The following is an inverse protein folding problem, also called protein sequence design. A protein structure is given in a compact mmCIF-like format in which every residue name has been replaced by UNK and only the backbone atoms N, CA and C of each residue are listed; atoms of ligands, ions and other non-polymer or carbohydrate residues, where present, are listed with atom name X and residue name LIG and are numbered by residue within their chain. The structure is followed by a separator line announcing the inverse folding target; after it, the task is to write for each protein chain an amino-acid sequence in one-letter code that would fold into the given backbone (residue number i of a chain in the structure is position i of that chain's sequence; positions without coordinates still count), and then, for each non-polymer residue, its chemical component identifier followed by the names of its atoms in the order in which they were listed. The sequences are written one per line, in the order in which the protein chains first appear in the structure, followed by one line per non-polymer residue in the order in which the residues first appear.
data_IF_293146874870
#
_entry.id   IF_293146874870
#
_cell.length_a   1.000
_cell.length_b   1.000
_cell.length_c   1.000
_cell.angle_alpha   90.00
_cell.angle_beta   90.00
_cell.angle_gamma   90.00
#
_symmetry.space_group_name_H-M   'P 1'
#
loop_
_entity.id
_entity.type
_entity.pdbx_description
1 polymer ?
#
# COMPACT_ATOMS: atom_id res chain seq x y z
N UNK A 1 24.93 -11.27 -26.85
CA UNK A 1 23.37 -11.76 -26.48
C UNK A 1 22.36 -12.07 -27.38
N UNK A 2 21.92 -13.07 -27.33
CA UNK A 2 21.14 -13.03 -28.39
C UNK A 2 19.52 -13.43 -27.77
N UNK A 3 18.51 -11.75 -27.92
CA UNK A 3 17.15 -12.47 -27.20
C UNK A 3 16.66 -12.85 -28.22
N UNK A 4 16.66 -14.32 -28.55
CA UNK A 4 16.23 -15.04 -29.39
C UNK A 4 15.78 -16.42 -29.40
N UNK A 5 14.75 -16.11 -28.10
CA UNK A 5 13.16 -16.96 -28.73
C UNK A 5 11.95 -16.35 -28.07
N UNK A 6 10.86 -16.42 -28.57
CA UNK A 6 9.62 -15.66 -28.46
C UNK A 6 9.37 -15.00 -26.96
N UNK A 7 9.60 -13.92 -26.71
CA UNK A 7 9.57 -13.12 -25.29
C UNK A 7 7.91 -13.95 -24.40
N UNK A 8 8.18 -14.85 -23.54
CA UNK A 8 7.25 -15.71 -23.20
C UNK A 8 6.51 -14.17 -21.85
N UNK A 9 5.52 -14.60 -21.97
CA UNK A 9 4.77 -13.67 -20.77
C UNK A 9 4.85 -14.56 -19.50
N UNK A 10 5.61 -13.69 -18.41
CA UNK A 10 6.08 -14.34 -17.33
C UNK A 10 4.39 -14.29 -16.72
N UNK A 11 4.30 -15.28 -16.21
CA UNK A 11 3.03 -16.09 -15.66
C UNK A 11 2.79 -15.72 -14.05
N UNK A 12 4.22 -16.32 -13.54
CA UNK A 12 4.22 -15.73 -11.69
C UNK A 12 5.61 -14.92 -11.16
N UNK A 13 5.20 -14.53 -10.62
CA UNK A 13 6.24 -13.21 -9.80
C UNK A 13 6.65 -13.83 -8.59
N UNK A 14 7.71 -14.26 -8.02
CA UNK A 14 8.01 -14.49 -5.99
C UNK A 14 8.61 -13.35 -6.28
N UNK A 15 8.58 -12.99 -4.51
CA UNK A 15 9.06 -12.13 -3.58
C UNK A 15 10.08 -12.94 -2.83
N UNK A 16 11.17 -12.26 -2.88
CA UNK A 16 12.00 -12.40 -1.93
C UNK A 16 12.26 -11.48 -0.95
N UNK A 17 12.34 -11.48 0.30
CA UNK A 17 12.76 -10.49 1.71
C UNK A 17 14.34 -10.68 2.29
N UNK A 18 15.12 -10.29 2.29
CA UNK A 18 16.28 -10.35 3.17
C UNK A 18 16.99 -11.63 2.74
N UNK A 19 16.75 -12.12 1.74
CA UNK A 19 17.26 -13.77 1.66
C UNK A 19 16.22 -14.61 2.29
N UNK A 20 15.29 -14.03 3.17
CA UNK A 20 14.14 -14.99 3.63
C UNK A 20 14.13 -16.54 2.90
N UNK A 21 13.51 -17.81 3.66
CA UNK A 21 13.19 -19.09 3.32
C UNK A 21 11.79 -18.49 2.82
N UNK A 22 10.91 -17.68 3.84
CA UNK A 22 9.76 -17.51 3.51
C UNK A 22 9.58 -16.51 1.93
N UNK A 23 8.97 -17.06 1.10
CA UNK A 23 8.67 -16.22 -0.41
C UNK A 23 7.04 -15.61 -0.12
N UNK A 24 6.95 -14.60 -0.84
CA UNK A 24 5.68 -14.28 -1.09
C UNK A 24 5.34 -14.28 -3.01
N UNK A 25 4.12 -14.71 -3.20
CA UNK A 25 3.59 -14.77 -4.50
C UNK A 25 2.89 -13.55 -4.71
N UNK A 26 3.00 -13.11 -5.68
CA UNK A 26 2.68 -11.23 -5.86
C UNK A 26 1.36 -11.57 -7.12
N UNK A 27 0.64 -10.77 -6.64
CA UNK A 27 -0.19 -10.62 -8.36
C UNK A 27 0.06 -10.19 -9.58
N UNK A 28 1.03 -8.61 -9.01
CA UNK A 28 1.57 -8.19 -10.39
C UNK A 28 2.95 -7.33 -9.71
N UNK A 29 3.86 -6.76 -10.59
CA UNK A 29 5.02 -6.39 -9.84
C UNK A 29 5.09 -5.32 -11.37
N UNK A 30 5.25 -3.99 -10.81
CA UNK A 30 5.89 -2.80 -11.74
C UNK A 30 6.89 -1.91 -11.84
N UNK A 31 7.87 -1.11 -12.64
CA UNK A 31 8.61 -0.19 -12.04
C UNK A 31 10.27 -0.88 -11.65
N UNK A 32 10.79 -0.09 -10.80
CA UNK A 32 12.35 -0.78 -10.54
C UNK A 32 13.01 -0.51 -11.91
N UNK A 33 12.71 0.82 -13.08
CA UNK A 33 13.76 0.41 -13.64
C UNK A 33 14.61 2.24 -13.56
N UNK A 34 15.68 1.92 -14.31
CA UNK A 34 17.17 3.09 -13.46
C UNK A 34 17.21 3.69 -14.74
N UNK A 35 17.18 5.10 -14.61
CA UNK A 35 16.69 6.16 -15.72
C UNK A 35 18.15 7.07 -14.98
N UNK A 36 18.69 7.35 -16.36
CA UNK A 36 20.00 8.94 -15.99
C UNK A 36 19.40 9.37 -16.57
N UNK A 37 19.53 11.46 -15.58
CA UNK A 37 19.14 12.37 -15.80
C UNK A 37 19.80 12.80 -16.40
N UNK A 38 19.39 13.49 -18.04
CA UNK A 38 20.19 14.54 -18.87
C UNK A 38 20.18 15.59 -18.68
N UNK A 39 21.75 16.42 -18.30
CA UNK A 39 22.09 17.63 -18.42
C UNK A 39 22.18 18.34 -19.41
N UNK A 40 22.14 19.41 -19.64
CA UNK A 40 22.42 20.64 -20.73
C UNK A 40 23.39 21.35 -20.53
N UNK A 41 24.56 21.69 -20.86
CA UNK A 41 25.50 22.59 -20.93
C UNK A 41 25.82 23.34 -21.52
N UNK A 42 25.35 24.54 -21.45
CA UNK A 42 25.40 25.78 -22.46
C UNK A 42 26.71 25.75 -22.55
N UNK A 43 27.64 26.15 -23.85
CA UNK A 43 28.87 26.13 -24.34
C UNK A 43 28.66 27.77 -25.03
N UNK A 44 29.81 28.55 -24.12
CA UNK A 44 29.35 30.12 -24.80
C UNK A 44 29.90 30.21 -26.59
N UNK A 45 30.11 29.45 -27.17
CA UNK A 45 30.46 29.67 -28.45
C UNK A 45 29.78 28.37 -29.42
N UNK A 46 28.77 27.42 -29.06
CA UNK A 46 28.60 26.14 -29.57
C UNK A 46 27.24 26.80 -30.05
N UNK A 47 26.46 26.61 -30.93
CA UNK A 47 25.05 27.02 -31.11
C UNK A 47 24.42 25.50 -30.65
N UNK A 48 24.59 24.41 -30.31
CA UNK A 48 24.80 23.17 -29.83
C UNK A 48 24.98 22.39 -28.00
N UNK A 49 23.80 22.58 -27.24
CA UNK A 49 24.45 22.60 -26.17
C UNK A 49 25.26 21.33 -25.77
N UNK A 50 26.46 20.87 -24.66
CA UNK A 50 26.86 19.64 -24.37
C UNK A 50 25.75 19.20 -23.81
N UNK A 51 24.83 17.42 -24.22
CA UNK A 51 24.72 16.37 -23.36
C UNK A 51 25.28 15.51 -22.48
N UNK A 52 24.79 14.92 -21.30
CA UNK A 52 25.67 14.57 -20.72
C UNK A 52 24.54 13.81 -19.35
N UNK A 53 24.90 12.61 -19.26
CA UNK A 53 24.04 12.14 -17.78
C UNK A 53 24.63 12.86 -16.64
N UNK A 54 23.75 13.04 -15.30
CA UNK A 54 24.38 13.61 -14.45
C UNK A 54 23.66 12.90 -13.13
N UNK A 55 22.68 12.43 -12.60
CA UNK A 55 22.24 11.54 -11.95
C UNK A 55 22.00 10.72 -12.23
N UNK A 56 21.26 9.80 -11.12
CA UNK A 56 20.65 8.16 -11.89
C UNK A 56 19.48 8.14 -11.05
N UNK A 57 18.33 8.07 -11.74
CA UNK A 57 16.94 7.94 -10.97
C UNK A 57 16.53 6.61 -11.08
N UNK A 58 15.75 5.90 -9.63
CA UNK A 58 15.15 4.69 -9.70
C UNK A 58 13.70 4.90 -9.35
N UNK A 59 13.29 4.53 -10.48
CA UNK A 59 11.41 4.36 -10.60
C UNK A 59 10.94 3.73 -9.35
N UNK A 60 9.85 3.77 -8.39
CA UNK A 60 9.57 3.02 -7.37
C UNK A 60 9.42 1.40 -7.75
N UNK A 61 9.22 0.55 -7.62
CA UNK A 61 8.77 -0.75 -7.58
C UNK A 61 7.63 -0.64 -6.58
N UNK A 62 6.56 -1.12 -7.78
CA UNK A 62 5.02 -1.55 -6.74
C UNK A 62 4.68 -2.87 -6.98
N UNK A 63 4.52 -3.42 -6.02
CA UNK A 63 4.01 -4.88 -5.80
C UNK A 63 2.73 -5.22 -5.08
N UNK A 64 1.78 -5.79 -5.99
CA UNK A 64 0.57 -6.49 -5.51
C UNK A 64 0.80 -7.72 -4.79
N UNK A 65 0.88 -7.37 -3.49
CA UNK A 65 0.71 -8.48 -2.47
C UNK A 65 -0.51 -8.91 -1.84
N UNK A 66 -0.69 -10.45 -1.93
CA UNK A 66 -2.37 -10.84 -0.65
C UNK A 66 -1.52 -10.96 0.69
N UNK A 67 -2.72 -11.13 1.11
CA UNK A 67 -2.45 -11.43 3.17
C UNK A 67 -1.05 -12.84 3.35
N UNK A 68 -1.48 -13.69 2.16
CA UNK A 68 -0.43 -14.97 2.48
C UNK A 68 1.07 -14.19 1.95
N UNK A 69 1.51 -13.26 2.18
CA UNK A 69 2.53 -12.40 2.41
C UNK A 69 3.28 -13.03 3.71
N UNK A 70 4.53 -12.96 3.90
CA UNK A 70 5.40 -13.45 5.28
C UNK A 70 5.46 -12.38 6.19
N UNK A 71 5.42 -13.12 7.44
CA UNK A 71 5.44 -12.23 8.79
C UNK A 71 6.01 -11.06 8.28
N UNK A 72 7.61 -11.23 7.94
CA UNK A 72 8.42 -10.01 7.77
C UNK A 72 8.04 -8.80 6.75
N UNK A 73 7.58 -8.77 5.77
CA UNK A 73 6.40 -7.96 4.76
C UNK A 73 5.83 -7.35 5.63
N UNK A 74 4.98 -7.56 6.62
CA UNK A 74 4.35 -6.79 7.46
C UNK A 74 4.47 -6.66 8.27
N UNK A 75 5.20 -7.04 9.07
CA UNK A 75 6.64 -6.75 10.58
C UNK A 75 7.18 -5.12 9.49
N UNK A 76 7.66 -5.27 8.38
CA UNK A 76 8.21 -3.99 7.45
C UNK A 76 7.32 -3.02 7.09
N UNK A 77 6.07 -3.04 7.04
CA UNK A 77 5.02 -2.00 6.53
C UNK A 77 4.48 -1.43 8.08
N UNK A 78 4.54 -2.12 9.04
CA UNK A 78 4.57 -1.66 10.14
C UNK A 78 5.78 -0.75 10.82
N UNK A 79 6.64 -1.51 10.87
CA UNK A 79 8.19 -0.59 11.12
C UNK A 79 7.80 1.21 10.59
N UNK A 80 7.70 1.01 9.12
CA UNK A 80 7.13 1.34 8.99
C UNK A 80 6.43 3.35 9.02
N UNK A 81 5.04 3.12 9.53
CA UNK A 81 4.32 3.37 10.14
C UNK A 81 4.41 4.18 11.29
N UNK A 82 5.33 2.88 12.36
CA UNK A 82 6.14 3.53 13.24
C UNK A 82 7.30 4.46 13.50
N UNK A 83 7.67 4.70 12.35
CA UNK A 83 8.88 5.56 12.26
C UNK A 83 10.67 5.00 12.69
N UNK A 84 9.84 3.22 12.59
CA UNK A 84 11.05 2.77 12.81
C UNK A 84 11.55 2.13 11.31
N UNK A 85 11.92 2.77 10.45
CA UNK A 85 12.33 3.23 9.49
C UNK A 85 13.67 1.57 9.11
N UNK A 86 13.48 0.73 7.90
CA UNK A 86 14.74 0.20 7.92
C UNK A 86 14.81 -0.10 6.60
N UNK A 87 15.78 -0.18 6.18
CA UNK A 87 16.48 -0.09 4.47
C UNK A 87 16.12 -2.08 4.98
N UNK A 88 15.87 -2.58 3.51
CA UNK A 88 15.88 -4.00 3.22
C UNK A 88 16.00 -4.49 1.70
N UNK A 89 16.76 -5.44 1.78
CA UNK A 89 17.31 -5.67 0.46
C UNK A 89 16.30 -7.06 -0.15
N UNK A 90 16.59 -7.59 -1.55
CA UNK A 90 15.54 -8.34 -1.66
C UNK A 90 15.51 -8.83 -3.91
N UNK A 91 14.59 -9.60 -3.61
CA UNK A 91 14.50 -9.85 -5.63
C UNK A 91 13.14 -10.26 -5.81
N UNK A 92 12.87 -9.92 -7.12
CA UNK A 92 11.30 -10.66 -7.56
C UNK A 92 12.24 -11.26 -8.38
N UNK A 93 11.34 -13.14 -8.55
CA UNK A 93 11.83 -13.65 -9.52
C UNK A 93 10.77 -13.95 -10.72
N UNK A 94 10.90 -12.92 -12.26
CA UNK A 94 9.79 -13.84 -12.73
C UNK A 94 9.79 -15.27 -13.83
N UNK A 95 8.75 -15.82 -13.78
CA UNK A 95 8.70 -17.35 -13.87
C UNK A 95 8.16 -16.98 -15.19
N UNK A 96 7.98 -18.33 -15.77
CA UNK A 96 7.67 -18.79 -16.64
C UNK A 96 5.82 -19.79 -16.80
N UNK A 97 5.27 -19.98 -17.13
CA UNK A 97 3.75 -20.83 -16.26
C UNK A 97 4.32 -22.24 -16.12
N UNK A 98 5.61 -22.61 -16.22
CA UNK A 98 6.08 -23.93 -15.65
C UNK A 98 7.00 -23.45 -14.09
N UNK A 99 7.02 -22.65 -14.37
CA UNK A 99 7.62 -22.38 -12.74
C UNK A 99 9.14 -21.88 -13.43
N UNK A 100 9.87 -21.89 -14.49
CA UNK A 100 11.11 -21.67 -14.38
C UNK A 100 11.26 -20.51 -14.39
N UNK A 101 12.02 -19.89 -13.53
CA UNK A 101 12.99 -18.72 -13.66
C UNK A 101 13.37 -17.94 -15.03
N UNK A 102 12.54 -17.03 -15.16
CA UNK A 102 13.42 -16.10 -16.60
C UNK A 102 13.91 -15.01 -16.19
N UNK A 103 13.99 -14.35 -15.50
CA UNK A 103 14.51 -12.90 -14.88
C UNK A 103 14.32 -12.99 -13.36
N UNK A 104 15.32 -11.96 -13.44
CA UNK A 104 15.37 -11.56 -11.37
C UNK A 104 15.90 -10.15 -11.73
N UNK A 105 14.66 -9.30 -10.89
CA UNK A 105 15.14 -8.47 -10.36
C UNK A 105 15.29 -8.18 -9.24
N UNK A 106 16.34 -7.29 -8.75
CA UNK A 106 17.13 -7.17 -7.32
C UNK A 106 17.16 -6.01 -6.90
N UNK A 107 17.02 -6.02 -6.06
CA UNK A 107 17.04 -4.47 -5.60
C UNK A 107 17.96 -4.59 -3.81
N UNK A 108 18.25 -3.12 -3.62
CA UNK A 108 19.18 -2.75 -2.41
C UNK A 108 18.54 -1.58 -1.79
N UNK A 109 18.87 -1.82 -0.42
CA UNK A 109 18.52 -0.13 0.91
C UNK A 109 17.36 0.06 0.38
N UNK A 110 16.07 -0.67 0.21
CA UNK A 110 15.25 -0.18 -0.33
C UNK A 110 14.19 0.03 1.17
N UNK A 111 13.64 1.21 0.79
CA UNK A 111 12.48 1.82 1.92
C UNK A 111 11.03 1.37 1.52
N UNK A 112 9.62 1.02 2.22
CA UNK A 112 8.28 1.31 1.93
C UNK A 112 8.40 3.00 1.52
N UNK A 113 7.41 3.02 0.20
CA UNK A 113 7.42 4.51 0.20
C UNK A 113 5.73 4.62 0.55
N UNK A 114 4.86 4.12 0.00
CA UNK A 114 3.39 3.79 0.23
C UNK A 114 3.02 2.63 0.35
N UNK A 115 2.09 2.52 1.09
CA UNK A 115 0.97 1.05 1.16
C UNK A 115 -0.25 1.19 1.13
N UNK A 116 -1.07 0.96 0.00
CA UNK A 116 -2.61 1.15 -0.17
C UNK A 116 -2.99 -0.19 -0.39
N UNK A 117 -4.29 0.27 0.71
CA UNK A 117 -5.20 -0.89 0.96
C UNK A 117 -6.46 -0.73 -0.51
N UNK A 118 -6.63 -1.81 -0.50
CA UNK A 118 -8.30 -1.62 -1.69
C UNK A 118 -9.24 -1.11 -0.96
N UNK A 119 -9.76 -0.64 -2.03
CA UNK A 119 -11.08 -0.35 -1.26
C UNK A 119 -12.08 -1.42 -0.38
N UNK A 120 -12.56 -1.43 0.42
CA UNK A 120 -13.51 -2.56 1.10
C UNK A 120 -14.97 -2.01 0.96
N UNK A 121 -15.65 -2.46 0.36
CA UNK A 121 -17.01 -3.01 -0.06
C UNK A 121 -17.93 -4.26 0.28
N UNK A 122 -18.84 -3.57 0.95
CA UNK A 122 -19.93 -5.27 1.44
C UNK A 122 -20.32 -5.99 0.21
N UNK A 123 -20.24 -5.84 -1.22
CA UNK A 123 -20.74 -5.98 -2.31
C UNK A 123 -19.56 -6.77 -2.96
N UNK A 124 -18.53 -7.10 -2.76
CA UNK A 124 -16.97 -6.93 -3.24
C UNK A 124 -16.33 -8.40 -2.83
N UNK A 125 -16.55 -9.51 -3.70
CA UNK A 125 -16.06 -11.13 -3.66
C UNK A 125 -14.69 -11.61 -3.95
N UNK A 126 -14.48 -10.33 -4.90
CA UNK A 126 -12.62 -10.74 -5.51
C UNK A 126 -11.97 -10.61 -4.20
N UNK A 127 -10.45 -11.52 -4.60
CA UNK A 127 -9.48 -11.51 -3.45
C UNK A 127 -8.91 -9.94 -3.34
N UNK A 128 -9.11 -9.95 -2.38
CA UNK A 128 -8.22 -8.40 -2.17
C UNK A 128 -6.72 -8.44 -2.21
N UNK A 129 -5.93 -7.50 -2.26
CA UNK A 129 -4.20 -7.56 -2.60
C UNK A 129 -4.11 -5.45 -1.94
N UNK A 130 -2.84 -6.00 -1.04
CA UNK A 130 -2.55 -4.54 -0.82
C UNK A 130 -1.57 -4.05 -1.77
N UNK A 131 -1.27 -2.66 -2.16
CA UNK A 131 -0.50 -2.40 -3.38
C UNK A 131 0.83 -1.93 -2.39
N UNK A 132 1.97 -2.38 -2.10
CA UNK A 132 3.20 -2.00 -1.94
C UNK A 132 4.02 -1.24 -2.84
N UNK A 133 4.45 -0.08 -2.14
CA UNK A 133 5.65 0.48 -3.27
C UNK A 133 6.68 0.93 -2.24
N UNK A 134 7.99 0.29 -3.08
CA UNK A 134 9.24 0.39 -2.24
C UNK A 134 10.13 1.41 -3.52
N UNK A 135 10.77 2.17 -2.43
CA UNK A 135 12.12 3.26 -2.97
C UNK A 135 13.12 2.65 -2.67
N UNK A 136 13.64 1.95 -4.18
CA UNK A 136 15.09 1.66 -3.63
C UNK A 136 16.02 2.05 -4.17
N UNK A 137 17.77 1.89 -3.44
CA UNK A 137 18.70 2.91 -3.68
C UNK A 137 19.34 2.17 -5.00
N UNK A 138 19.48 0.72 -4.99
CA UNK A 138 19.64 0.33 -6.11
C UNK A 138 19.17 -0.78 -6.96
N UNK A 139 18.94 -1.17 -7.85
CA UNK A 139 18.33 -2.31 -8.92
C UNK A 139 19.13 -3.01 -9.67
N UNK A 140 18.82 -3.82 -10.03
CA UNK A 140 19.71 -5.27 -10.74
C UNK A 140 19.00 -6.19 -11.09
N UNK A 141 18.69 -6.11 -12.81
CA UNK A 141 18.03 -6.52 -13.51
C UNK A 141 19.41 -7.88 -14.34
N UNK A 142 19.09 -9.47 -13.86
CA UNK A 142 19.76 -10.09 -14.54
C UNK A 142 18.44 -11.50 -15.40
N UNK A 143 18.94 -11.92 -16.44
CA UNK A 143 18.44 -13.09 -16.53
C UNK A 143 18.77 -14.24 -15.61
N UNK A 144 17.02 -14.96 -15.70
CA UNK A 144 17.12 -15.84 -14.63
C UNK A 144 17.80 -17.32 -15.32
N UNK A 145 17.61 -18.45 -14.01
CA UNK A 145 18.87 -19.49 -14.43
C UNK A 145 18.14 -20.45 -15.06
N UNK A 146 16.87 -20.34 -15.14
CA UNK A 146 15.92 -21.34 -14.97
C UNK A 146 15.30 -22.63 -14.26
N UNK A 147 16.24 -22.12 -12.96
CA UNK A 147 15.62 -23.06 -11.65
C UNK A 147 13.96 -22.86 -11.83
N UNK A 148 13.48 -24.10 -11.32
CA UNK A 148 12.04 -24.14 -10.82
C UNK A 148 11.42 -23.02 -9.50
N UNK A 149 10.94 -22.18 -9.42
CA UNK A 149 10.48 -21.63 -8.34
C UNK A 149 9.60 -22.45 -7.59
N UNK A 150 9.90 -21.77 -6.20
CA UNK A 150 8.29 -22.72 -5.23
C UNK A 150 8.36 -21.56 -4.41
N UNK A 151 6.95 -20.96 -4.18
CA UNK A 151 6.27 -20.36 -3.74
C UNK A 151 6.08 -21.09 -2.74
N UNK A 152 5.63 -20.40 -1.33
CA UNK A 152 4.73 -20.93 -0.24
C UNK A 152 3.37 -21.06 -0.98
N UNK A 153 2.94 -22.45 -0.33
CA UNK A 153 1.52 -22.95 -1.00
C UNK A 153 0.16 -22.29 -1.13
N UNK A 154 -0.33 -22.09 -2.29
CA UNK A 154 -1.55 -21.02 -2.27
C UNK A 154 -2.86 -21.18 -1.79
N UNK A 155 -2.79 -22.85 -1.44
CA UNK A 155 -4.21 -23.56 -0.83
C UNK A 155 -4.29 -22.92 0.75
N UNK A 156 -3.10 -22.36 0.96
CA UNK A 156 -3.06 -21.16 2.34
C UNK A 156 -3.61 -19.77 2.70
N UNK A 157 -3.41 -19.59 1.48
CA UNK A 157 -3.98 -17.53 1.00
C UNK A 157 -5.40 -17.75 1.51
N UNK A 158 -5.26 -17.35 2.94
CA UNK A 158 -6.62 -17.33 3.13
C UNK A 158 -7.46 -16.42 2.61
N UNK A 159 -8.32 -16.54 2.17
CA UNK A 159 -9.22 -15.52 1.27
C UNK A 159 -9.76 -14.28 2.10
N UNK A 160 -8.79 -13.44 1.99
CA UNK A 160 -9.03 -11.81 2.20
C UNK A 160 -9.71 -11.44 1.04
N UNK A 161 -11.25 -10.68 1.72
CA UNK A 161 -12.18 -10.13 0.46
C UNK A 161 -12.24 -8.73 0.74
N UNK A 162 -12.24 -7.78 0.36
CA UNK A 162 -12.91 -6.27 0.36
C UNK A 162 -14.36 -6.26 1.49
N UNK A 163 -15.13 -7.32 1.21
CA UNK A 163 -16.58 -7.28 1.75
C UNK A 163 -16.36 -7.98 3.48
N UNK A 164 -15.17 -8.50 3.83
CA UNK A 164 -15.04 -8.79 5.08
C UNK A 164 -14.20 -8.21 6.04
N UNK A 165 -14.69 -6.83 6.38
CA UNK A 165 -14.51 -5.99 7.38
C UNK A 165 -15.53 -5.24 8.52
N UNK A 166 -14.82 -4.66 9.59
CA UNK A 166 -15.72 -4.17 10.52
C UNK A 166 -14.69 -2.90 10.83
N UNK A 167 -15.47 -1.89 10.95
CA UNK A 167 -15.50 -0.53 11.56
C UNK A 167 -15.44 -0.34 12.82
N UNK A 168 -14.53 0.20 13.69
CA UNK A 168 -15.36 0.26 14.81
C UNK A 168 -14.26 1.59 15.60
N UNK A 169 -15.37 2.64 15.84
CA UNK A 169 -15.09 4.17 16.77
C UNK A 169 -15.88 4.09 17.85
N UNK A 170 -14.92 4.58 18.81
CA UNK A 170 -15.43 4.84 20.36
C UNK A 170 -16.82 5.65 20.64
N UNK A 171 -18.21 5.24 20.81
CA UNK A 171 -19.21 5.56 21.18
C UNK A 171 -19.75 6.42 19.76
N UNK A 172 -19.75 5.52 18.34
CA UNK A 172 -20.26 5.63 16.95
C UNK A 172 -20.47 4.10 16.57
N UNK A 173 -22.17 4.12 15.97
CA UNK A 173 -22.52 2.65 15.67
C UNK A 173 -22.08 2.85 14.10
N UNK A 174 -21.30 1.63 14.13
CA UNK A 174 -20.35 1.67 12.82
C UNK A 174 -20.88 0.50 12.12
N UNK A 175 -21.61 -0.54 12.95
CA UNK A 175 -22.31 -1.45 12.28
C UNK A 175 -22.62 -1.65 10.87
N UNK A 176 -23.17 -0.14 10.22
CA UNK A 176 -24.03 -0.17 8.43
C UNK A 176 -23.03 0.08 7.74
N UNK A 177 -21.69 0.84 8.53
CA UNK A 177 -20.81 1.17 7.08
C UNK A 177 -20.56 -0.17 6.36
N UNK A 178 -20.89 0.45 5.03
CA UNK A 178 -21.13 -0.85 3.69
C UNK A 178 -20.25 -0.65 2.84
N UNK A 179 -18.95 0.69 2.64
CA UNK A 179 -18.12 1.21 1.62
C UNK A 179 -17.03 1.80 2.88
N UNK A 180 -15.60 1.84 2.54
CA UNK A 180 -14.55 2.29 3.08
C UNK A 180 -13.37 2.47 1.24
N UNK A 181 -13.46 3.50 1.11
CA UNK A 181 -12.64 3.91 -0.21
C UNK A 181 -11.01 3.51 -0.03
N UNK A 182 -10.69 2.97 -0.99
CA UNK A 182 -9.00 2.63 -0.94
C UNK A 182 -8.27 3.97 -0.25
N UNK A 183 -7.35 3.88 0.35
CA UNK A 183 -6.49 4.55 1.32
C UNK A 183 -4.84 4.52 1.23
N UNK A 184 -4.28 5.04 1.37
CA UNK A 184 -3.13 4.72 0.72
C UNK A 184 -1.80 5.76 2.25
N UNK A 185 -0.85 4.82 3.18
CA UNK A 185 -0.49 5.20 3.86
C UNK A 185 0.86 5.74 2.93
N UNK A 186 1.38 6.71 3.31
CA UNK A 186 2.67 7.12 2.47
C UNK A 186 3.89 7.54 3.73
N UNK A 187 5.36 6.71 3.24
CA UNK A 187 5.94 7.50 4.21
C UNK A 187 6.84 8.01 3.08
N UNK A 188 7.16 9.89 3.71
CA UNK A 188 7.87 10.84 2.74
C UNK A 188 9.59 10.30 2.47
N UNK A 189 9.83 10.31 1.38
CA UNK A 189 11.93 9.99 1.50
C UNK A 189 12.50 11.21 1.04
N UNK A 190 13.10 11.69 0.81
CA UNK A 190 13.71 13.25 0.46
C UNK A 190 15.25 12.12 -0.03
N UNK A 191 15.36 12.28 -1.28
CA UNK A 191 16.60 12.00 -1.75
C UNK A 191 17.90 12.73 -1.88
N UNK A 192 19.00 12.08 -1.66
CA UNK A 192 20.26 12.96 -1.21
C UNK A 192 21.26 12.39 -1.93
N UNK A 193 21.44 13.49 -2.96
CA UNK A 193 22.80 13.27 -3.92
C UNK A 193 24.23 13.77 -3.10
N UNK A 194 25.19 13.00 -2.56
CA UNK A 194 26.32 13.53 -1.36
C UNK A 194 27.69 13.25 -2.86
N UNK A 195 28.46 14.47 -2.82
CA UNK A 195 29.71 14.19 -3.13
C UNK A 195 29.56 14.25 -4.69
N UNK A 196 29.97 13.12 -5.03
CA UNK A 196 30.32 12.56 -6.62
C UNK A 196 29.50 10.82 -7.09
N UNK A 197 28.62 10.91 -6.20
CA UNK A 197 27.91 9.64 -6.09
C UNK A 197 26.65 9.86 -7.29
N UNK A 198 26.50 9.33 -8.59
CA UNK A 198 25.10 9.38 -9.10
C UNK A 198 24.06 8.51 -8.36
N UNK A 199 23.99 8.09 -7.37
CA UNK A 199 22.85 7.25 -6.84
C UNK A 199 22.55 8.27 -5.63
N UNK A 200 21.03 8.26 -5.54
CA UNK A 200 20.72 9.09 -4.33
C UNK A 200 20.98 8.13 -2.80
N UNK A 201 21.37 8.81 -1.71
CA UNK A 201 21.10 8.14 -0.54
C UNK A 201 19.29 8.07 -0.04
N UNK A 202 18.76 7.52 0.74
CA UNK A 202 17.29 8.06 0.90
C UNK A 202 17.28 8.14 2.25
N UNK A 203 16.47 8.98 2.86
CA UNK A 203 16.13 9.54 4.22
C UNK A 203 14.58 9.67 4.09
N UNK A 204 14.44 8.58 5.10
CA UNK A 204 12.66 9.07 5.36
C UNK A 204 12.09 10.18 6.42
N UNK A 205 11.80 11.22 5.82
CA UNK A 205 11.11 12.12 6.11
C UNK A 205 10.20 12.38 7.49
N UNK A 206 8.95 11.57 7.57
CA UNK A 206 7.75 11.16 8.05
C UNK A 206 6.78 10.07 7.33
N UNK A 207 5.48 10.12 7.87
CA UNK A 207 4.53 9.97 7.91
C UNK A 207 2.99 10.40 7.31
N UNK A 208 2.78 10.00 5.82
CA UNK A 208 1.45 10.73 6.19
C UNK A 208 0.03 9.93 6.13
N UNK A 209 -0.47 9.98 7.51
CA UNK A 209 -1.74 9.09 6.83
C UNK A 209 -2.79 9.87 6.81
N UNK A 210 -3.48 9.20 5.61
CA UNK A 210 -4.71 9.02 4.97
C UNK A 210 -5.69 9.83 5.19
N UNK A 211 -7.09 10.48 4.82
CA UNK A 211 -8.28 10.42 5.31
C UNK A 211 -8.98 9.18 5.16
N UNK A 212 -9.99 8.98 5.92
CA UNK A 212 -10.74 7.79 5.18
C UNK A 212 -12.45 8.15 5.05
N UNK A 213 -12.61 7.74 3.41
CA UNK A 213 -14.06 8.33 2.79
C UNK A 213 -14.80 6.82 3.61
N UNK A 214 -15.93 6.94 3.95
CA UNK A 214 -17.07 5.86 4.40
C UNK A 214 -18.34 6.15 3.83
N UNK A 215 -19.13 4.99 3.40
CA UNK A 215 -20.55 4.99 3.06
C UNK A 215 -21.64 4.35 4.23
N UNK A 216 -22.62 5.01 4.56
CA UNK A 216 -23.49 4.26 5.58
C UNK A 216 -24.52 4.76 5.28
N UNK A 217 -25.49 4.08 4.99
CA UNK A 217 -27.03 4.11 4.56
C UNK A 217 -27.42 4.71 5.87
N UNK A 218 -28.68 5.81 5.70
CA UNK A 218 -29.33 7.01 5.94
C UNK A 218 -29.51 7.15 7.27
N UNK A 219 -30.52 5.48 7.42
CA UNK A 219 -31.26 5.25 8.16
C UNK A 219 -30.36 5.05 9.48
N UNK A 220 -28.88 4.85 9.54
CA UNK A 220 -28.38 4.55 10.48
C UNK A 220 -26.57 5.68 10.46
N UNK A 221 -26.92 6.79 10.32
CA UNK A 221 -25.94 7.62 10.46
C UNK A 221 -26.19 8.75 11.09
N UNK A 222 -27.15 8.22 12.45
CA UNK A 222 -27.22 9.69 13.27
C UNK A 222 -26.51 9.71 14.36
N UNK A 223 -25.52 8.87 14.70
CA UNK A 223 -24.26 9.14 15.55
C UNK A 223 -23.24 9.57 14.53
N UNK A 224 -23.08 9.76 13.75
CA UNK A 224 -21.88 10.47 12.82
C UNK A 224 -22.62 11.82 12.62
N UNK A 225 -24.33 12.12 11.98
CA UNK A 225 -24.62 13.33 11.81
C UNK A 225 -24.47 14.21 13.53
N UNK A 226 -24.48 13.44 14.66
CA UNK A 226 -24.61 14.27 15.96
C UNK A 226 -22.93 14.84 16.01
N UNK A 227 -22.01 14.07 16.16
CA UNK A 227 -20.64 13.78 15.27
C UNK A 227 -20.58 14.80 15.12
N UNK A 228 -20.57 14.85 13.69
CA UNK A 228 -20.26 16.48 12.51
C UNK A 228 -20.54 17.46 13.10
N UNK A 229 -22.17 17.59 14.32
CA UNK A 229 -22.87 18.77 14.06
C UNK A 229 -21.82 19.23 15.14
N UNK A 230 -21.58 18.85 16.40
CA UNK A 230 -20.72 18.34 17.68
C UNK A 230 -19.43 19.34 17.36
N UNK A 231 -18.84 18.96 16.56
CA UNK A 231 -17.48 19.23 15.99
C UNK A 231 -16.88 20.08 14.87
N UNK A 232 -17.88 19.58 13.79
CA UNK A 232 -17.51 20.89 12.64
C UNK A 232 -18.12 21.57 12.49
N UNK A 233 -19.97 21.77 12.99
CA UNK A 233 -20.54 22.52 13.11
C UNK A 233 -20.52 23.83 14.11
N UNK A 234 -20.97 23.18 15.32
CA UNK A 234 -20.40 23.92 16.78
C UNK A 234 -19.18 24.12 16.96
N UNK A 235 -17.89 23.36 16.34
CA UNK A 235 -16.63 23.77 16.80
C UNK A 235 -16.12 23.33 18.09
N UNK A 236 -16.82 22.17 18.27
CA UNK A 236 -15.67 21.83 19.22
C UNK A 236 -14.62 20.82 18.79
N UNK A 237 -13.68 21.78 18.82
CA UNK A 237 -12.21 21.31 18.39
C UNK A 237 -10.91 21.00 19.62
N UNK A 238 -11.67 20.69 21.01
CA UNK A 238 -10.67 19.63 21.58
C UNK A 238 -10.33 18.86 20.98
N UNK A 239 -9.14 18.88 21.25
CA UNK A 239 -8.42 17.49 20.80
C UNK A 239 -8.88 16.58 21.61
N UNK A 240 -9.18 16.53 22.99
CA UNK A 240 -9.82 15.52 24.07
C UNK A 240 -10.82 14.78 23.28
N UNK A 241 -11.84 15.51 22.22
CA UNK A 241 -12.55 15.11 21.87
C UNK A 241 -12.94 13.76 20.17
N UNK A 242 -10.93 13.97 20.25
CA UNK A 242 -11.23 12.75 19.12
C UNK A 242 -11.12 11.26 19.27
N UNK A 243 -11.40 10.62 18.53
CA UNK A 243 -12.15 9.39 19.31
C UNK A 243 -10.56 8.49 18.93
N UNK A 244 -11.14 7.64 19.57
CA UNK A 244 -9.68 5.97 18.65
C UNK A 244 -10.71 4.76 17.98
N UNK A 245 -10.61 4.15 17.42
CA UNK A 245 -11.18 3.06 16.69
C UNK A 245 -10.06 1.92 16.37
N UNK A 246 -10.54 0.53 15.77
CA UNK A 246 -10.14 0.06 14.89
C UNK A 246 -10.85 -0.34 13.46
N UNK A 247 -10.07 -0.37 12.32
CA UNK A 247 -10.42 -1.41 11.07
C UNK A 247 -9.78 -2.67 10.76
N UNK A 248 -10.83 -3.78 11.20
CA UNK A 248 -10.69 -5.12 11.51
C UNK A 248 -10.84 -5.27 9.97
N UNK A 249 -10.39 -6.75 9.52
CA UNK A 249 -10.12 -7.26 8.37
C UNK A 249 -10.45 -8.67 9.01
N UNK A 250 -11.86 -9.48 8.20
CA UNK A 250 -12.18 -10.58 8.89
C UNK A 250 -11.67 -11.84 7.73
N UNK A 251 -11.82 -12.85 8.57
CA UNK A 251 -11.80 -14.33 7.61
C UNK A 251 -12.97 -14.28 6.72
N UNK A 252 -13.34 -14.96 5.90
CA UNK A 252 -14.52 -14.91 5.09
C UNK A 252 -15.76 -15.29 6.04
N UNK A 253 -15.68 -16.17 7.37
CA UNK A 253 -16.78 -16.36 8.06
C UNK A 253 -17.35 -15.03 8.70
N UNK A 254 -16.67 -13.96 8.61
CA UNK A 254 -16.31 -12.57 9.38
C UNK A 254 -16.72 -13.10 11.44
N UNK A 255 -15.95 -14.16 11.47
CA UNK A 255 -15.63 -14.50 12.79
C UNK A 255 -14.45 -14.28 13.65
N UNK A 256 -13.48 -14.02 12.60
CA UNK A 256 -12.11 -13.67 13.57
C UNK A 256 -11.69 -12.76 12.57
N UNK A 257 -10.86 -11.85 13.00
CA UNK A 257 -9.91 -10.92 12.86
C UNK A 257 -8.84 -11.43 12.69
N UNK A 258 -8.48 -11.01 11.07
CA UNK A 258 -7.09 -11.63 10.15
C UNK A 258 -6.05 -11.18 10.84
N UNK A 259 -6.48 -9.26 10.36
CA UNK A 259 -5.71 -8.56 11.00
C UNK A 259 -5.85 -7.16 11.43
N UNK A 260 -5.51 -6.46 11.97
CA UNK A 260 -6.47 -5.10 12.38
C UNK A 260 -5.41 -3.56 11.67
N UNK A 261 -6.52 -2.49 11.50
CA UNK A 261 -5.26 -1.20 11.61
C UNK A 261 -6.17 -0.13 12.69
N UNK A 262 -5.30 -0.15 13.92
CA UNK A 262 -5.56 0.74 15.00
C UNK A 262 -5.48 2.08 14.50
N UNK A 263 -6.44 3.02 14.75
CA UNK A 263 -6.86 4.40 14.20
C UNK A 263 -6.88 5.18 15.48
N UNK A 264 -5.94 5.98 15.25
CA UNK A 264 -5.58 6.66 16.45
C UNK A 264 -6.25 8.41 16.64
N UNK A 265 -6.72 9.05 16.95
CA UNK A 265 -7.26 10.39 16.84
C UNK A 265 -7.96 10.56 15.68
N UNK A 266 -9.08 9.76 15.60
CA UNK A 266 -9.80 10.73 14.63
C UNK A 266 -11.07 11.44 14.66
N UNK A 267 -11.18 12.44 13.61
CA UNK A 267 -11.77 13.32 13.56
C UNK A 267 -12.59 13.32 12.05
N UNK A 268 -14.21 13.43 12.16
CA UNK A 268 -14.84 13.78 11.17
C UNK A 268 -14.31 14.94 10.87
N UNK A 269 -14.67 15.20 9.25
CA UNK A 269 -14.18 16.18 8.58
C UNK A 269 -15.65 16.85 7.64
N UNK A 270 -16.13 16.15 7.38
CA UNK A 270 -17.03 16.30 6.36
C UNK A 270 -18.05 15.47 6.37
N UNK A 271 -19.91 15.28 6.14
CA UNK A 271 -20.38 14.52 6.28
C UNK A 271 -21.35 15.18 4.93
N UNK A 272 -21.71 14.01 3.96
CA UNK A 272 -22.48 14.35 2.70
C UNK A 272 -23.51 13.58 2.37
N UNK A 273 -24.58 13.99 2.16
CA UNK A 273 -25.83 13.17 1.36
C UNK A 273 -25.28 12.87 0.22
N UNK A 274 -25.30 11.75 -0.18
CA UNK A 274 -25.50 11.24 -1.47
C UNK A 274 -26.31 11.73 -2.19
N UNK A 275 -26.14 11.88 -3.88
CA UNK A 275 -27.22 12.66 -4.98
C UNK A 275 -28.40 11.90 -4.94
N UNK A 276 -29.61 12.56 -4.93
CA UNK A 276 -31.01 12.17 -4.96
C UNK A 276 -31.54 12.24 -6.30
N UNK A 277 -31.38 11.22 -7.33
CA UNK A 277 -31.86 11.20 -8.27
C UNK A 277 -34.13 10.85 -7.92
N UNK A 278 -34.96 11.68 -8.86
CA UNK A 278 -36.09 11.11 -8.73
C UNK A 278 -36.19 9.89 -9.23
N UNK A 279 -37.56 8.84 -8.83
CA UNK A 279 -37.55 7.72 -9.17
C UNK A 279 -36.57 6.96 -8.74
N UNK A 280 -35.56 6.73 -7.96
CA UNK A 280 -34.51 6.04 -7.87
C UNK A 280 -35.04 5.02 -6.72
N UNK A 281 -34.76 3.65 -6.96
CA UNK A 281 -34.67 2.78 -5.49
C UNK A 281 -33.71 2.16 -5.14
N UNK A 282 -32.91 2.93 -5.19
CA UNK A 282 -31.38 2.87 -4.50
C UNK A 282 -31.53 3.23 -2.58
N UNK A 283 -31.20 2.91 -2.34
CA UNK A 283 -30.65 3.14 -0.45
C UNK A 283 -30.06 4.68 -0.72
N UNK A 284 -30.45 5.41 0.20
CA UNK A 284 -29.68 6.63 0.25
C UNK A 284 -28.99 6.67 1.07
N UNK A 285 -27.54 7.17 0.97
CA UNK A 285 -26.49 6.69 2.53
C UNK A 285 -25.67 8.30 2.53
N UNK A 286 -25.25 8.59 3.22
CA UNK A 286 -24.05 9.66 3.46
C UNK A 286 -22.89 9.26 3.42
N UNK A 287 -21.73 10.28 2.48
CA UNK A 287 -20.44 9.78 2.59
C UNK A 287 -19.76 10.73 3.85
N UNK A 288 -19.11 10.18 4.75
CA UNK A 288 -18.55 10.84 5.67
C UNK A 288 -17.08 10.84 5.29
N UNK A 289 -16.28 11.62 5.82
CA UNK A 289 -14.49 11.56 5.66
C UNK A 289 -14.23 11.91 7.06
N UNK A 290 -13.68 11.19 7.31
CA UNK A 290 -12.21 11.34 8.57
C UNK A 290 -11.19 11.45 8.74
N UNK A 291 -10.57 12.22 9.36
CA UNK A 291 -8.91 12.58 9.45
C UNK A 291 -8.70 11.68 10.15
N UNK A 292 -7.56 11.13 10.46
CA UNK A 292 -6.66 10.05 11.45
C UNK A 292 -5.54 10.78 11.38
N UNK A 293 -4.68 10.67 12.65
CA UNK A 293 -3.84 11.56 13.08
C UNK A 293 -2.37 10.33 12.60
N UNK A 294 -2.69 9.05 13.18
CA UNK A 294 -1.81 8.12 13.14
C UNK A 294 -2.46 6.93 12.84
N UNK A 295 -2.11 5.65 12.46
CA UNK A 295 -2.04 4.09 12.22
C UNK A 295 -1.11 3.17 12.96
N UNK A 296 -1.46 2.01 13.05
CA UNK A 296 -0.83 1.24 13.59
C UNK A 296 -1.06 -0.38 12.86
N UNK A 297 -0.44 -0.98 12.36
CA UNK A 297 -1.05 -2.30 11.87
C UNK A 297 -0.89 -3.32 13.01
N UNK A 298 -1.75 -4.01 13.72
CA UNK A 298 -1.98 -4.85 14.78
C UNK A 298 -2.13 -6.49 13.79
N UNK A 299 -0.64 -7.23 14.11
CA UNK A 299 -0.44 -8.29 13.69
C UNK A 299 -0.88 -9.63 14.43
N UNK A 300 -1.04 -9.07 16.07
CA UNK A 300 -1.39 -10.08 17.33
C UNK A 300 -2.34 -10.85 16.73
N UNK A 301 -3.67 -10.57 15.94
CA UNK A 301 -4.69 -11.97 15.44
C UNK A 301 -4.66 -13.22 14.37
N UNK A 302 -3.22 -12.46 13.86
CA UNK A 302 -3.22 -12.92 12.61
C UNK A 302 -2.62 -14.51 12.66
N UNK A 303 -1.78 -14.58 13.73
CA UNK A 303 -1.11 -15.40 14.03
C UNK A 303 0.28 -15.66 12.73
N UNK A 304 0.73 -14.33 12.59
CA UNK A 304 2.04 -14.38 11.77
C UNK A 304 3.11 -13.52 12.67
N UNK A 305 2.47 -14.32 14.34
CA UNK A 305 4.00 -13.73 15.36
C UNK A 305 4.61 -15.11 15.26
#
# INVERSE_FOLDING_TARGET
MSLNRRAYTAGHFLFHLDGDSETTWLKSVDGGGVKGSVMEEPLSLATTPLKHLATVEIEPLSLEIGMSASSPIFRWIQDSWNSKFSRRNGSIIHADFNLDALIEQSFQDALVSEVTFPALDGSDKSPAYINMKLQPERMELKSGDKRKIKGVDSQKQKLWTPSSFRLEIEGIDCKHVNKIDSFTVKQKIKQLYIGSSRYPELEPTGVEFPKLSLSIGAAHARDFMAWHEAFVVKGDKDPKHQKTGALEFLDPATAKTIFSIQLNNIGINALSLEKSDANAESIKRFNIELYIESMDLDLSSSGLV
#
